data_IF_442879304701
#
_entry.id   IF_442879304701
#
_cell.length_a   1.000
_cell.length_b   1.000
_cell.length_c   1.000
_cell.angle_alpha   90.00
_cell.angle_beta   90.00
_cell.angle_gamma   90.00
#
_symmetry.space_group_name_H-M   'P 1'
#
loop_
_entity.id
_entity.type
_entity.pdbx_description
1 polymer ?
#
# COMPACT_ATOMS: atom_id res chain seq x y z
N UNK A 1 11.12 5.64 21.47
CA UNK A 1 10.88 5.33 19.35
C UNK A 1 12.03 6.52 19.58
N UNK A 2 13.29 5.69 19.27
CA UNK A 2 14.64 6.16 18.87
C UNK A 2 15.30 6.47 17.79
N UNK A 3 14.64 7.13 16.75
CA UNK A 3 14.63 7.64 15.54
C UNK A 3 16.13 8.61 15.55
N UNK A 4 17.47 8.11 15.06
CA UNK A 4 17.90 9.60 14.66
C UNK A 4 17.69 10.18 13.48
N UNK A 5 18.52 11.04 12.97
CA UNK A 5 18.28 12.15 11.68
C UNK A 5 18.66 11.17 10.73
N UNK A 6 19.70 10.34 10.77
CA UNK A 6 20.12 9.94 9.81
C UNK A 6 19.08 8.40 9.04
N UNK A 7 18.05 7.94 10.47
CA UNK A 7 17.22 7.39 10.45
C UNK A 7 15.76 7.68 9.40
N UNK A 8 15.62 9.18 10.09
CA UNK A 8 14.67 9.80 9.23
C UNK A 8 14.94 9.82 7.65
N UNK A 9 16.20 10.21 7.90
CA UNK A 9 16.65 10.91 6.23
C UNK A 9 16.73 9.87 5.62
N UNK A 10 17.39 8.54 5.62
CA UNK A 10 17.14 7.58 5.12
C UNK A 10 15.75 6.90 4.39
N UNK A 11 14.77 6.97 5.51
CA UNK A 11 13.28 6.38 5.25
C UNK A 11 12.59 7.36 4.23
N UNK A 12 12.98 8.56 4.60
CA UNK A 12 12.43 9.81 3.78
C UNK A 12 12.63 9.74 2.66
N UNK A 13 14.20 9.87 2.32
CA UNK A 13 14.64 9.64 0.88
C UNK A 13 14.32 8.17 0.40
N UNK A 14 14.91 6.92 0.77
CA UNK A 14 14.29 5.71 0.37
C UNK A 14 12.65 5.86 0.08
N UNK A 15 11.52 6.00 0.67
CA UNK A 15 10.25 5.95 0.45
C UNK A 15 9.83 6.69 -0.01
N UNK A 16 9.46 8.22 0.33
CA UNK A 16 8.86 9.00 -0.41
C UNK A 16 9.60 10.04 -1.51
N UNK A 17 11.09 10.06 -1.19
CA UNK A 17 11.35 11.48 -2.34
C UNK A 17 12.13 10.30 -3.39
N UNK A 18 12.21 9.19 -3.09
CA UNK A 18 12.52 8.59 -4.55
C UNK A 18 11.48 8.54 -5.64
N UNK A 19 10.36 7.71 -5.04
CA UNK A 19 8.90 7.94 -5.69
C UNK A 19 8.67 9.34 -6.31
N UNK A 20 8.76 10.06 -5.86
CA UNK A 20 8.64 11.17 -6.31
C UNK A 20 9.12 12.17 -7.46
N UNK A 21 10.60 11.67 -7.18
CA UNK A 21 11.68 12.07 -7.91
C UNK A 21 11.79 11.32 -9.30
N UNK A 22 11.46 10.29 -9.54
CA UNK A 22 11.50 9.62 -10.47
C UNK A 22 10.44 9.43 -11.15
N UNK A 23 8.73 10.17 -10.59
CA UNK A 23 7.41 10.67 -10.97
C UNK A 23 7.83 11.49 -11.83
N UNK A 24 8.80 13.18 -11.39
CA UNK A 24 8.55 14.27 -11.68
C UNK A 24 10.19 13.63 -13.00
N UNK A 25 10.82 13.23 -13.05
CA UNK A 25 12.16 12.60 -14.48
C UNK A 25 11.30 12.50 -15.15
N UNK A 26 9.93 11.43 -15.16
CA UNK A 26 9.67 10.60 -15.90
C UNK A 26 8.22 11.49 -16.54
N UNK A 27 8.02 12.76 -16.61
CA UNK A 27 6.86 13.69 -16.64
C UNK A 27 7.16 13.30 -18.32
N UNK A 28 8.62 13.69 -18.86
CA UNK A 28 8.65 14.00 -20.47
C UNK A 28 8.39 13.09 -21.08
N UNK A 29 8.58 11.65 -20.53
CA UNK A 29 8.43 10.46 -21.29
C UNK A 29 6.91 9.65 -21.11
N UNK A 30 6.17 10.20 -20.26
CA UNK A 30 5.02 9.59 -19.60
C UNK A 30 4.16 10.85 -20.79
N UNK A 31 4.16 11.90 -21.07
CA UNK A 31 3.92 12.73 -21.78
C UNK A 31 4.15 12.18 -23.43
N UNK A 32 4.95 11.93 -23.72
CA UNK A 32 5.60 11.11 -25.16
C UNK A 32 5.05 9.70 -25.02
N UNK A 33 4.44 9.09 -24.24
CA UNK A 33 3.72 7.83 -24.50
C UNK A 33 2.07 8.20 -24.60
N UNK A 34 2.08 9.35 -25.04
CA UNK A 34 0.37 9.80 -25.20
C UNK A 34 -0.60 8.65 -23.99
N UNK A 35 -0.02 8.35 -23.49
CA UNK A 35 -1.46 7.66 -22.42
C UNK A 35 -0.44 7.28 -21.04
N UNK A 36 -0.13 8.17 -20.54
CA UNK A 36 0.21 7.79 -19.49
C UNK A 36 -0.06 7.23 -17.98
N UNK A 37 0.82 6.53 -16.85
CA UNK A 37 0.02 5.84 -15.86
C UNK A 37 1.07 5.60 -14.93
N UNK A 38 0.78 6.25 -13.87
CA UNK A 38 2.03 6.17 -12.21
C UNK A 38 0.91 5.30 -11.12
N UNK A 39 1.78 4.73 -10.84
CA UNK A 39 0.40 3.70 -9.30
C UNK A 39 1.80 3.92 -8.07
N UNK A 40 1.35 4.56 -7.34
CA UNK A 40 1.80 4.66 -6.14
C UNK A 40 2.31 3.57 -5.14
N UNK A 41 2.78 2.81 -4.92
CA UNK A 41 2.94 1.53 -3.54
C UNK A 41 2.93 2.10 -2.71
N UNK A 42 1.81 2.33 -1.69
CA UNK A 42 1.52 3.09 -0.14
C UNK A 42 1.95 1.98 0.80
N UNK A 43 1.01 1.76 1.59
CA UNK A 43 0.44 0.73 2.61
C UNK A 43 -0.41 1.37 3.91
N UNK A 44 -1.13 0.77 3.89
CA UNK A 44 -2.19 0.80 4.93
C UNK A 44 -1.75 2.14 6.20
N UNK A 45 -0.60 2.11 6.94
CA UNK A 45 0.24 2.77 7.32
C UNK A 45 0.66 4.02 7.18
N UNK A 46 -0.09 4.55 6.06
CA UNK A 46 0.08 5.94 5.49
C UNK A 46 -1.81 6.58 5.89
N UNK A 47 -2.56 5.90 6.07
CA UNK A 47 -4.00 5.81 6.16
C UNK A 47 -4.26 5.95 7.96
N UNK A 48 -4.07 4.43 8.48
CA UNK A 48 -4.35 4.27 9.57
C UNK A 48 -2.80 4.02 10.23
N UNK A 49 -3.25 4.67 11.88
CA UNK A 49 -1.72 3.99 13.00
C UNK A 49 -1.10 2.95 12.54
N UNK A 50 0.01 2.24 12.20
CA UNK A 50 0.39 0.83 12.21
C UNK A 50 1.82 0.91 13.61
N UNK A 51 1.37 -0.18 14.57
CA UNK A 51 2.35 0.06 15.85
C UNK A 51 3.67 -0.15 15.16
N UNK A 52 4.67 1.24 15.90
CA UNK A 52 5.79 0.55 15.11
C UNK A 52 6.73 1.47 14.24
N UNK A 53 5.89 2.24 13.56
CA UNK A 53 6.42 2.41 11.87
C UNK A 53 5.83 4.15 12.02
N UNK A 54 5.81 4.98 12.56
CA UNK A 54 5.48 6.26 12.65
C UNK A 54 6.80 7.19 11.18
N UNK A 55 7.26 7.21 11.03
CA UNK A 55 7.92 7.77 10.10
C UNK A 55 7.91 7.21 8.63
N UNK A 56 7.59 5.69 8.66
CA UNK A 56 7.34 4.87 7.37
C UNK A 56 6.01 5.14 7.01
N UNK A 57 4.69 5.01 8.05
CA UNK A 57 3.71 5.84 7.52
C UNK A 57 3.43 7.23 7.32
N UNK A 58 4.10 8.15 8.12
CA UNK A 58 4.32 9.36 7.35
C UNK A 58 4.53 9.64 6.08
N UNK A 59 5.86 8.91 5.86
CA UNK A 59 6.37 9.03 4.41
C UNK A 59 5.09 7.95 3.23
N UNK A 60 4.53 6.96 3.30
CA UNK A 60 3.34 6.65 2.65
C UNK A 60 2.08 7.80 3.17
N UNK A 61 2.08 8.28 3.86
CA UNK A 61 0.91 9.35 3.69
C UNK A 61 1.26 10.52 2.98
N UNK A 62 2.40 10.76 2.56
CA UNK A 62 2.77 12.18 1.83
C UNK A 62 2.99 11.52 0.56
N UNK A 63 3.02 10.38 0.10
CA UNK A 63 3.00 9.66 -0.98
C UNK A 63 1.02 9.58 -1.28
N UNK A 64 0.53 9.24 -0.62
CA UNK A 64 -0.76 9.40 -0.50
C UNK A 64 -1.23 10.91 -1.56
N UNK A 65 -0.55 11.85 -0.48
CA UNK A 65 -0.98 13.31 -0.70
C UNK A 65 -0.79 13.73 -1.96
N UNK A 66 0.64 13.39 -2.19
CA UNK A 66 1.25 13.75 -3.61
C UNK A 66 0.95 13.01 -5.00
N UNK A 67 0.71 11.73 -4.77
CA UNK A 67 -0.10 11.24 -6.32
C UNK A 67 -1.72 11.94 -6.44
N UNK A 68 -1.91 12.73 -4.96
CA UNK A 68 -3.35 13.20 -5.50
C UNK A 68 -3.16 14.53 -6.46
N UNK A 69 -2.25 15.38 -5.73
CA UNK A 69 -1.52 16.58 -6.60
C UNK A 69 -1.29 16.55 -8.14
N UNK A 70 -0.39 15.27 -8.32
CA UNK A 70 0.11 14.56 -9.62
C UNK A 70 -0.96 14.19 -10.39
N UNK A 71 -2.21 13.21 -9.84
CA UNK A 71 -3.04 13.54 -10.57
C UNK A 71 -4.32 14.42 -11.02
N UNK A 72 -4.23 15.50 -10.74
CA UNK A 72 -5.05 16.40 -10.80
C UNK A 72 -4.22 17.66 -11.85
N UNK A 73 -2.79 17.62 -11.62
CA UNK A 73 -1.63 18.62 -12.55
C UNK A 73 -1.41 18.11 -13.65
N UNK A 74 -1.83 16.25 -13.50
CA UNK A 74 -0.79 16.16 -14.92
C UNK A 74 -2.31 15.78 -15.61
N UNK A 75 -3.17 15.49 -15.26
CA UNK A 75 -4.08 15.24 -16.00
C UNK A 75 -4.43 16.04 -17.79
N UNK A 76 -4.74 17.00 -17.58
CA UNK A 76 -4.30 17.50 -19.16
C UNK A 76 -3.37 17.32 -20.08
N UNK A 77 -2.16 16.26 -19.79
CA UNK A 77 -1.14 15.66 -20.35
C UNK A 77 -1.81 14.08 -20.34
N UNK A 78 -2.61 13.78 -20.39
CA UNK A 78 -3.21 12.79 -20.29
C UNK A 78 -2.75 11.72 -19.40
N UNK A 79 -2.06 12.00 -18.18
CA UNK A 79 -1.57 10.84 -17.19
C UNK A 79 -2.22 11.02 -16.37
N UNK A 80 -2.69 9.64 -16.17
CA UNK A 80 -3.46 9.00 -14.68
C UNK A 80 -2.40 8.58 -13.47
N UNK A 81 -2.34 8.87 -12.20
CA UNK A 81 -1.96 8.90 -11.15
C UNK A 81 -2.48 8.08 -10.48
N UNK A 82 -2.45 6.87 -9.62
CA UNK A 82 -3.19 6.48 -9.01
C UNK A 82 -2.32 5.59 -7.26
N UNK A 83 -2.73 5.34 -6.48
CA UNK A 83 -1.98 4.69 -5.24
C UNK A 83 -2.72 3.75 -5.01
N UNK A 84 -2.10 2.64 -4.79
CA UNK A 84 -2.33 0.85 -4.34
C UNK A 84 -2.05 0.99 -2.78
N UNK A 85 -2.48 0.61 -1.63
CA UNK A 85 -2.22 0.81 -0.38
C UNK A 85 -2.44 -0.45 -0.05
N UNK A 86 -1.52 -1.65 0.29
CA UNK A 86 -1.61 -2.96 0.91
C UNK A 86 -1.53 -2.88 1.96
N UNK A 87 -2.25 -3.92 2.76
CA UNK A 87 -2.82 -4.10 4.25
C UNK A 87 -1.16 -5.08 4.26
N UNK A 88 -1.60 -6.40 5.05
CA UNK A 88 -0.05 -7.43 5.29
C UNK A 88 -0.50 -8.07 4.64
N UNK A 89 0.84 -8.41 3.32
CA UNK A 89 1.23 -9.45 2.45
C UNK A 89 2.26 -10.21 2.92
N UNK A 90 1.93 -11.39 2.50
CA UNK A 90 2.85 -12.77 2.72
C UNK A 90 4.08 -12.77 1.58
N UNK A 91 5.00 -12.14 2.34
CA UNK A 91 6.48 -11.81 1.44
C UNK A 91 7.83 -12.32 2.15
N UNK A 92 8.65 -12.75 1.70
CA UNK A 92 9.80 -12.92 2.85
C UNK A 92 10.22 -11.74 3.36
N UNK A 93 9.78 -10.57 2.82
CA UNK A 93 10.33 -9.61 3.94
C UNK A 93 9.62 -9.36 5.27
N UNK A 94 7.87 -9.48 4.92
CA UNK A 94 6.92 -9.24 5.99
C UNK A 94 7.11 -10.34 7.08
N UNK A 95 7.33 -12.12 6.57
CA UNK A 95 6.73 -13.06 7.44
C UNK A 95 7.82 -13.23 8.52
N UNK A 96 9.02 -12.75 8.58
CA UNK A 96 10.20 -12.71 9.55
C UNK A 96 9.50 -11.93 10.90
N UNK A 97 8.79 -11.13 11.23
CA UNK A 97 7.73 -10.26 11.83
C UNK A 97 6.79 -10.71 12.66
N UNK A 98 6.25 -11.74 12.03
CA UNK A 98 5.52 -12.73 13.00
C UNK A 98 5.84 -13.73 13.47
N UNK A 99 7.23 -14.76 12.48
CA UNK A 99 7.77 -15.35 13.34
C UNK A 99 7.60 -15.90 14.70
N UNK A 100 7.54 -16.13 15.46
CA UNK A 100 7.81 -16.86 16.98
C UNK A 100 6.82 -15.79 17.69
N UNK A 101 6.03 -15.11 17.14
CA UNK A 101 4.99 -13.67 17.36
C UNK A 101 3.55 -14.24 17.20
N UNK A 102 2.81 -15.77 17.80
CA UNK A 102 1.79 -16.33 17.96
C UNK A 102 0.72 -14.86 17.98
N UNK A 103 0.64 -14.07 18.96
CA UNK A 103 -0.35 -12.98 19.32
C UNK A 103 -0.87 -12.34 18.22
N UNK A 104 0.67 -11.25 17.74
CA UNK A 104 0.61 -10.74 16.55
C UNK A 104 0.05 -11.19 15.65
N UNK A 105 0.42 -12.18 15.11
CA UNK A 105 -0.43 -13.25 13.87
C UNK A 105 -2.17 -12.93 14.34
N UNK A 106 -2.22 -13.76 15.32
CA UNK A 106 -3.90 -13.68 15.49
C UNK A 106 -4.64 -12.94 15.93
N UNK A 107 -3.53 -11.63 16.36
CA UNK A 107 -4.47 -9.89 16.55
C UNK A 107 -4.56 -9.53 14.56
N UNK A 108 -3.51 -9.29 13.81
CA UNK A 108 -3.57 -9.16 12.84
C UNK A 108 -4.52 -10.07 12.00
N UNK A 109 -4.74 -11.43 11.94
CA UNK A 109 -5.63 -12.02 11.37
C UNK A 109 -7.14 -11.63 11.81
N UNK A 110 -7.49 -11.09 12.90
CA UNK A 110 -8.41 -10.82 13.64
C UNK A 110 -9.21 -9.48 13.25
N UNK A 111 -7.77 -8.51 12.82
CA UNK A 111 -8.56 -7.42 12.48
C UNK A 111 -8.90 -7.27 11.10
N UNK A 112 -8.41 -8.30 10.39
CA UNK A 112 -8.45 -8.78 8.79
C UNK A 112 -9.49 -9.31 8.22
N UNK A 113 -10.80 -9.08 7.56
CA UNK A 113 -11.86 -9.45 7.35
C UNK A 113 -11.88 -10.55 6.79
N UNK A 114 -11.08 -11.32 5.69
CA UNK A 114 -10.43 -12.00 5.29
C UNK A 114 -9.45 -12.80 5.92
N UNK A 115 -9.44 -12.63 7.42
CA UNK A 115 -8.61 -13.89 7.94
C UNK A 115 -7.56 -14.72 7.73
N UNK A 116 -6.84 -13.52 6.76
CA UNK A 116 -5.21 -14.03 6.45
C UNK A 116 -4.51 -13.06 5.89
N UNK A 117 -3.22 -13.16 5.49
CA UNK A 117 -2.33 -11.83 5.06
C UNK A 117 -2.51 -12.03 3.22
N UNK A 118 -3.08 -10.99 2.60
CA UNK A 118 -2.71 -11.13 0.82
C UNK A 118 -1.63 -11.90 0.52
N UNK A 119 -1.52 -12.02 -0.59
CA UNK A 119 -0.25 -12.45 -1.59
C UNK A 119 -0.04 -11.86 -2.83
N UNK A 120 1.49 -11.22 -2.93
CA UNK A 120 1.89 -10.43 -3.87
C UNK A 120 0.99 -10.23 -4.78
N UNK A 121 0.36 -11.37 -5.75
CA UNK A 121 -0.40 -11.62 -7.05
C UNK A 121 -2.28 -10.74 -6.46
N UNK A 122 -2.41 -10.35 -5.53
CA UNK A 122 -3.69 -9.41 -5.20
C UNK A 122 -3.48 -7.98 -5.23
N UNK A 123 -2.16 -8.09 -4.92
CA UNK A 123 -1.57 -6.11 -5.24
C UNK A 123 -1.34 -6.10 -6.18
N UNK A 124 -0.65 -6.83 -6.87
CA UNK A 124 0.28 -6.51 -8.63
C UNK A 124 -1.06 -6.41 -9.37
N UNK A 125 -2.12 -7.46 -9.47
CA UNK A 125 -3.79 -7.79 -10.12
C UNK A 125 -3.82 -6.02 -9.87
N UNK A 126 -4.27 -5.21 -8.85
CA UNK A 126 -4.67 -4.03 -8.69
C UNK A 126 -3.71 -3.43 -9.41
N UNK A 127 -2.59 -3.46 -9.50
CA UNK A 127 -1.42 -2.54 -10.37
C UNK A 127 -1.61 -2.60 -11.80
N UNK A 128 -2.04 -3.60 -12.08
CA UNK A 128 -2.05 -3.97 -13.95
C UNK A 128 -3.27 -3.66 -14.15
N UNK A 129 -4.55 -3.46 -13.21
CA UNK A 129 -5.82 -2.85 -14.04
C UNK A 129 -5.90 -1.45 -13.76
N UNK A 130 -4.92 -0.73 -12.77
CA UNK A 130 -5.15 0.35 -12.84
C UNK A 130 -4.13 0.91 -14.43
N UNK A 131 -3.43 0.46 -14.52
CA UNK A 131 -2.50 0.76 -15.72
C UNK A 131 -2.66 0.13 -17.26
N UNK A 132 -3.52 -0.36 -17.10
CA UNK A 132 -4.75 -1.28 -18.45
C UNK A 132 -6.12 0.44 -18.83
N UNK A 133 -6.25 0.61 -19.99
CA UNK A 133 -7.17 1.18 -20.78
C UNK A 133 -8.25 1.16 -19.78
N UNK A 134 -8.65 -0.22 -19.82
CA UNK A 134 -9.93 0.01 -18.32
C UNK A 134 -10.30 0.51 -17.31
N UNK A 135 -8.68 1.35 -16.82
CA UNK A 135 -8.73 2.03 -15.86
C UNK A 135 -8.77 3.68 -16.38
N UNK A 136 -9.24 3.76 -17.92
CA UNK A 136 -8.93 5.21 -17.76
C UNK A 136 -9.64 6.60 -17.92
N UNK A 137 -10.46 6.27 -16.74
CA UNK A 137 -11.37 7.18 -15.89
C UNK A 137 -11.28 6.85 -14.31
N UNK A 138 -10.25 6.19 -13.55
CA UNK A 138 -9.62 6.81 -12.76
C UNK A 138 -8.44 6.81 -12.80
N UNK A 139 -8.28 8.08 -11.73
CA UNK A 139 -7.26 8.90 -11.41
C UNK A 139 -7.59 9.42 -10.02
N UNK A 140 -6.33 10.02 -9.51
CA UNK A 140 -6.19 10.23 -7.93
C UNK A 140 -6.69 9.30 -7.13
N UNK A 141 -7.01 8.03 -7.53
CA UNK A 141 -7.80 7.40 -6.52
C UNK A 141 -6.34 6.69 -5.30
N UNK A 142 -7.37 6.76 -4.15
CA UNK A 142 -6.27 5.79 -3.34
C UNK A 142 -6.92 4.54 -3.10
N UNK A 143 -6.43 3.41 -3.44
CA UNK A 143 -7.65 1.93 -3.32
C UNK A 143 -6.45 0.80 -2.39
N UNK A 144 -7.23 0.77 -1.52
CA UNK A 144 -6.82 -0.66 -0.23
C UNK A 144 -7.42 -1.34 -0.79
N UNK A 145 -6.17 -2.59 -0.86
CA UNK A 145 -5.68 -3.95 -1.12
C UNK A 145 -5.44 -4.76 0.08
N UNK A 146 -5.99 -4.81 1.25
CA UNK A 146 -5.75 -5.28 2.46
C UNK A 146 -6.83 -6.31 3.07
N UNK A 147 -7.95 -6.70 2.72
CA UNK A 147 -8.31 -7.68 2.68
C UNK A 147 -9.58 -6.79 3.65
N UNK A 148 -9.89 -5.86 3.87
CA UNK A 148 -10.72 -5.02 4.36
C UNK A 148 -10.75 -4.26 5.51
N UNK A 149 -9.37 -4.64 6.54
CA UNK A 149 -8.37 -4.19 7.52
C UNK A 149 -8.93 -2.84 7.88
N UNK A 150 -8.18 -2.03 6.99
CA UNK A 150 -9.02 -0.35 6.99
C UNK A 150 -10.24 0.07 7.40
N UNK A 151 -11.09 -0.71 6.85
CA UNK A 151 -12.90 -0.68 6.84
C UNK A 151 -13.25 -1.48 8.11
N UNK A 152 -12.54 -2.29 9.04
CA UNK A 152 -12.68 -2.88 9.83
C UNK A 152 -13.44 -2.06 11.35
N UNK A 153 -14.26 -0.85 11.18
CA UNK A 153 -14.85 -0.02 12.41
C UNK A 153 -14.83 -1.04 13.79
N UNK A 154 -15.84 -1.69 14.00
CA UNK A 154 -16.66 -2.10 15.28
C UNK A 154 -16.67 -3.66 15.61
N UNK A 155 -16.42 -4.63 14.22
CA UNK A 155 -16.46 -5.50 14.26
C UNK A 155 -15.21 -6.40 14.89
N UNK A 156 -15.21 -6.70 15.80
CA UNK A 156 -14.32 -7.41 16.28
C UNK A 156 -15.06 -9.06 17.16
N UNK A 157 -14.89 -10.05 16.07
CA UNK A 157 -15.39 -11.04 16.11
C UNK A 157 -14.29 -12.07 16.73
N UNK A 158 -14.02 -12.03 18.13
CA UNK A 158 -13.52 -13.56 18.15
C UNK A 158 -14.19 -14.69 17.60
N UNK A 159 -14.77 -14.36 16.55
CA UNK A 159 -14.95 -15.93 16.14
C UNK A 159 -15.45 -15.96 14.61
N UNK A 160 -14.92 -15.24 13.71
CA UNK A 160 -14.92 -15.16 12.53
C UNK A 160 -14.17 -17.28 11.96
N UNK A 161 -15.01 -17.64 12.14
CA UNK A 161 -15.21 -19.20 11.37
C UNK A 161 -14.21 -20.20 11.90
N UNK A 162 -14.16 -20.64 12.74
CA UNK A 162 -14.22 -22.30 12.08
C UNK A 162 -13.86 -22.90 11.53
N UNK A 163 -14.04 -22.61 10.24
CA UNK A 163 -14.45 -23.61 8.93
C UNK A 163 -13.41 -23.27 7.79
N UNK A 164 -12.17 -22.85 8.17
CA UNK A 164 -11.26 -22.83 7.15
C UNK A 164 -10.16 -24.38 7.15
N UNK A 165 -9.74 -24.99 7.47
CA UNK A 165 -8.88 -25.82 7.27
C UNK A 165 -7.76 -25.30 7.16
N UNK A 166 -6.29 -25.68 8.36
CA UNK A 166 -5.27 -25.16 7.79
C UNK A 166 -4.41 -25.50 6.70
N UNK A 167 -4.19 -24.57 6.24
CA UNK A 167 -3.56 -24.72 4.93
C UNK A 167 -2.44 -24.25 4.89
N UNK A 168 -1.70 -24.42 6.20
CA UNK A 168 -0.43 -24.32 6.47
C UNK A 168 0.30 -25.63 7.59
N UNK A 169 0.18 -26.97 6.42
CA UNK A 169 1.01 -28.10 6.29
C UNK A 169 1.71 -28.17 5.32
N UNK A 170 2.89 -28.56 5.17
CA UNK A 170 3.43 -28.20 3.77
C UNK A 170 4.30 -27.21 3.47
#
# INVERSE_FOLDING_TARGET
MDYTTEDVSFLTSTNFESAYNISVLAHPLLIASGAGSIVFISSIAGITPAYLMPIYGANKGAMNQIAKFLACDWARDNIRVNIVTPGVIKTPHTLPYFEGNKELLETTMSRTPLARFGKPEEVSAMVAFLCLPAASYVTGQLICVDGGMTVNGIYFPKQIRKHHEPYYQN
#
